data_IF_099257035776
#
_entry.id   IF_099257035776
#
_cell.length_a   1.000
_cell.length_b   1.000
_cell.length_c   1.000
_cell.angle_alpha   90.00
_cell.angle_beta   90.00
_cell.angle_gamma   90.00
#
_symmetry.space_group_name_H-M   'P 1'
#
loop_
_entity.id
_entity.type
_entity.pdbx_description
1 polymer ?
#
# COMPACT_ATOMS: atom_id res chain seq x y z
N UNK A 1 27.64 4.34 6.70
CA UNK A 1 27.04 4.80 5.10
C UNK A 1 27.01 3.38 4.47
N UNK A 2 27.30 2.36 4.41
CA UNK A 2 27.28 0.76 3.88
C UNK A 2 25.90 0.90 4.74
N UNK A 3 25.83 0.45 5.68
CA UNK A 3 24.71 -0.21 7.16
C UNK A 3 23.68 0.88 6.79
N UNK A 4 23.57 1.91 6.52
CA UNK A 4 22.60 2.43 6.10
C UNK A 4 22.13 2.52 4.93
N UNK A 5 22.54 2.71 3.64
CA UNK A 5 22.62 1.87 2.19
C UNK A 5 21.78 0.78 2.09
N UNK A 6 22.40 -0.42 2.56
CA UNK A 6 21.90 -1.99 2.98
C UNK A 6 20.42 -2.00 3.56
N UNK A 7 20.15 -1.12 4.35
CA UNK A 7 18.87 -1.23 5.05
C UNK A 7 17.83 -0.46 4.01
N UNK A 8 18.04 0.57 3.40
CA UNK A 8 17.00 1.52 2.29
C UNK A 8 16.75 -0.02 1.11
N UNK A 9 18.15 -0.43 0.60
CA UNK A 9 17.97 -1.46 -0.41
C UNK A 9 17.02 -2.51 -0.06
N UNK A 10 17.01 -2.88 1.24
CA UNK A 10 16.10 -4.05 1.64
C UNK A 10 14.93 -3.41 1.75
N UNK A 11 14.43 -2.13 2.34
CA UNK A 11 13.16 -1.24 2.13
C UNK A 11 12.61 -1.04 0.69
N UNK A 12 13.62 -1.08 -0.11
CA UNK A 12 13.46 -1.18 -1.13
C UNK A 12 13.00 -2.21 -2.14
N UNK A 13 13.46 -3.19 -1.54
CA UNK A 13 13.37 -4.93 -2.64
C UNK A 13 11.89 -5.13 -1.63
N UNK A 14 11.73 -5.18 -0.80
CA UNK A 14 10.46 -5.30 -0.01
C UNK A 14 9.23 -5.13 -0.72
N UNK A 15 9.31 -3.86 -0.84
CA UNK A 15 8.02 -2.81 -1.66
C UNK A 15 7.91 -3.05 -3.32
N UNK A 16 9.16 -3.68 -3.89
CA UNK A 16 9.26 -4.04 -5.21
C UNK A 16 8.66 -5.22 -5.37
N UNK A 17 9.25 -6.53 -4.55
CA UNK A 17 8.59 -7.81 -4.58
C UNK A 17 7.38 -8.65 -3.95
N UNK A 18 6.82 -7.45 -3.03
CA UNK A 18 5.53 -7.53 -2.52
C UNK A 18 4.30 -6.49 -3.49
N UNK A 19 3.42 -7.38 -4.36
CA UNK A 19 2.40 -6.85 -4.99
C UNK A 19 1.02 -6.43 -4.06
N UNK A 20 1.03 -5.56 -3.55
CA UNK A 20 0.06 -5.17 -2.60
C UNK A 20 0.46 -4.18 -1.84
N UNK A 21 -0.63 -3.24 -1.11
CA UNK A 21 0.27 -2.14 -0.62
C UNK A 21 0.59 -2.81 1.31
N UNK A 22 1.63 -2.49 1.68
CA UNK A 22 1.95 -2.67 3.11
C UNK A 22 1.82 -1.15 3.79
N UNK A 23 2.28 -1.76 4.91
CA UNK A 23 1.93 -0.81 6.42
C UNK A 23 3.21 -0.51 6.48
N UNK A 24 3.84 -0.04 7.50
CA UNK A 24 5.08 0.45 8.11
C UNK A 24 5.27 -0.75 8.86
N UNK A 25 4.48 -1.23 9.87
CA UNK A 25 5.31 -2.83 10.31
C UNK A 25 5.09 -3.87 9.33
N UNK A 26 4.32 -4.24 8.32
CA UNK A 26 4.71 -4.81 7.19
C UNK A 26 5.99 -4.60 6.77
N UNK A 27 6.56 -3.74 6.25
CA UNK A 27 7.72 -3.05 5.88
C UNK A 27 8.92 -3.89 6.73
N UNK A 28 8.71 -2.99 7.71
CA UNK A 28 9.95 -3.77 8.69
C UNK A 28 10.10 -5.12 9.06
N UNK A 29 9.24 -5.96 9.00
CA UNK A 29 9.02 -7.37 9.31
C UNK A 29 9.41 -8.06 8.12
N UNK A 30 9.17 -7.78 7.12
CA UNK A 30 9.65 -8.46 5.94
C UNK A 30 11.44 -8.04 5.39
N UNK A 31 11.75 -6.31 5.81
CA UNK A 31 12.93 -6.22 5.58
C UNK A 31 13.81 -6.54 6.47
N UNK A 32 13.55 -6.73 7.28
CA UNK A 32 14.74 -7.13 8.73
C UNK A 32 14.97 -7.92 8.58
N UNK A 33 14.44 -9.46 7.88
CA UNK A 33 15.16 -10.70 7.66
C UNK A 33 16.18 -10.31 6.20
N UNK A 34 16.56 -9.28 5.59
CA UNK A 34 17.54 -8.89 5.24
C UNK A 34 18.67 -8.19 5.58
N UNK A 35 17.70 -7.52 6.37
CA UNK A 35 18.91 -6.19 7.49
C UNK A 35 18.33 -6.31 8.99
N UNK A 36 18.57 -7.15 9.93
CA UNK A 36 18.59 -7.27 10.82
C UNK A 36 18.86 -6.45 12.54
N UNK A 37 19.70 -5.34 11.44
CA UNK A 37 20.01 -3.86 12.06
C UNK A 37 19.02 -3.14 11.89
N UNK A 38 17.72 -3.09 11.20
CA UNK A 38 16.86 -2.12 10.72
C UNK A 38 15.83 -1.78 11.89
N UNK A 39 15.89 -0.87 12.06
CA UNK A 39 14.77 0.01 13.26
C UNK A 39 13.75 0.93 12.52
N UNK A 40 12.56 1.06 13.33
CA UNK A 40 11.06 1.50 12.81
C UNK A 40 11.86 3.19 12.17
N UNK A 41 12.13 3.43 12.85
CA UNK A 41 12.95 5.04 12.38
C UNK A 41 13.15 5.11 10.91
N UNK A 42 14.56 4.24 10.38
CA UNK A 42 14.98 4.14 9.49
C UNK A 42 13.71 3.63 8.44
N UNK A 43 13.01 2.54 9.07
CA UNK A 43 11.46 2.22 8.04
C UNK A 43 10.67 3.76 7.66
N UNK A 44 10.44 4.82 8.40
CA UNK A 44 9.83 5.83 8.42
C UNK A 44 10.37 6.92 7.76
N UNK A 45 11.54 6.63 7.97
CA UNK A 45 12.77 8.18 6.68
C UNK A 45 12.33 7.47 5.61
N UNK A 46 12.90 6.00 5.40
CA UNK A 46 12.59 5.97 3.99
C UNK A 46 11.31 5.96 3.28
N UNK A 47 10.32 5.56 4.36
CA UNK A 47 9.14 5.51 3.22
C UNK A 47 8.81 7.13 2.97
N UNK A 48 9.06 8.18 4.00
CA UNK A 48 9.02 9.63 3.84
C UNK A 48 9.66 9.94 2.64
N UNK A 49 11.30 9.47 2.21
CA UNK A 49 11.40 9.53 1.20
C UNK A 49 11.40 9.56 -0.71
N UNK A 50 10.95 8.15 -0.32
CA UNK A 50 10.03 7.84 -1.54
C UNK A 50 9.11 8.41 -1.77
N UNK A 51 8.57 8.71 -0.64
CA UNK A 51 7.23 9.86 -0.87
C UNK A 51 7.42 10.88 -2.09
N UNK A 52 8.23 11.76 -0.99
CA UNK A 52 8.93 12.88 -1.51
C UNK A 52 8.99 12.66 -3.15
N UNK A 53 10.19 11.50 -3.34
CA UNK A 53 10.61 11.59 -4.45
C UNK A 53 9.74 10.96 -5.44
N UNK A 54 8.86 10.59 -4.95
CA UNK A 54 7.42 10.29 -6.30
C UNK A 54 7.53 8.90 -6.33
N UNK A 55 8.63 7.90 -6.15
CA UNK A 55 8.59 6.45 -5.41
C UNK A 55 7.50 5.99 -5.53
N UNK A 56 6.08 6.19 -4.32
CA UNK A 56 5.94 5.71 -3.29
C UNK A 56 4.36 6.18 -3.29
N UNK A 57 3.31 5.70 -3.49
CA UNK A 57 2.04 6.55 -2.87
C UNK A 57 1.62 5.84 -1.80
N UNK A 58 0.84 6.49 -1.56
CA UNK A 58 -0.38 6.14 0.23
C UNK A 58 -1.16 5.55 -0.32
N UNK A 59 -1.99 4.69 0.50
CA UNK A 59 -3.19 3.97 -0.08
C UNK A 59 -4.40 4.29 1.27
N UNK A 60 -5.06 5.19 1.13
CA UNK A 60 -5.77 5.68 2.26
C UNK A 60 -7.13 4.52 2.44
N UNK A 61 -6.77 4.28 3.99
CA UNK A 61 -7.75 3.16 3.97
C UNK A 61 -9.04 3.47 5.21
N UNK A 62 -10.25 4.02 5.15
CA UNK A 62 -10.85 4.33 6.11
C UNK A 62 -11.40 3.81 7.02
N UNK A 63 -10.53 4.77 8.47
CA UNK A 63 -10.24 4.38 9.73
C UNK A 63 -8.77 3.75 10.54
N UNK A 64 -8.63 3.58 8.96
CA UNK A 64 -6.86 3.52 9.53
C UNK A 64 -5.90 4.00 9.30
N UNK A 65 -4.15 3.96 9.57
CA UNK A 65 -3.18 4.72 8.75
C UNK A 65 -3.11 4.01 7.67
N UNK A 66 -2.34 5.34 6.69
CA UNK A 66 -2.21 4.64 5.32
C UNK A 66 -1.22 3.36 5.05
N UNK A 67 -1.51 3.03 3.90
CA UNK A 67 -0.22 1.77 3.72
C UNK A 67 0.62 2.24 2.50
N UNK A 68 1.46 2.06 1.97
CA UNK A 68 2.01 2.21 0.88
C UNK A 68 2.27 1.26 0.07
N UNK A 69 2.51 1.80 -2.02
CA UNK A 69 2.62 1.30 -2.63
C UNK A 69 3.53 1.38 -3.92
N UNK A 70 4.15 0.95 -4.69
CA UNK A 70 5.03 1.47 -5.88
C UNK A 70 3.87 2.70 -6.46
N UNK A 71 4.24 3.95 -7.15
CA UNK A 71 3.73 4.85 -7.74
C UNK A 71 4.05 3.99 -8.95
N UNK A 72 2.90 5.06 -9.91
CA UNK A 72 3.38 4.93 -11.29
C UNK A 72 2.16 3.34 -11.46
N UNK A 73 1.45 2.69 -10.83
CA UNK A 73 0.48 1.78 -11.58
C UNK A 73 -0.30 2.30 -12.12
N UNK A 74 -1.16 1.13 -12.90
CA UNK A 74 -2.37 1.13 -13.31
C UNK A 74 -3.73 1.82 -12.52
N UNK A 75 -4.73 2.46 -12.83
CA UNK A 75 -5.97 2.78 -11.73
C UNK A 75 -6.25 1.73 -11.64
N UNK A 76 -6.58 1.24 -10.53
CA UNK A 76 -7.11 0.47 -9.38
C UNK A 76 -7.66 0.29 -8.44
N UNK A 77 -8.05 -0.31 -7.84
CA UNK A 77 -8.80 0.04 -6.23
C UNK A 77 -8.34 -1.13 -5.56
N UNK A 78 -9.08 -0.78 -4.02
CA UNK A 78 -8.07 -1.98 -3.24
C UNK A 78 -8.98 -3.07 -2.40
N UNK A 79 -9.18 -3.86 -1.74
CA UNK A 79 -9.49 -4.73 -0.93
C UNK A 79 -9.06 -5.17 0.28
N UNK A 80 -9.56 -4.93 1.24
CA UNK A 80 -8.70 -5.26 3.02
C UNK A 80 -9.66 -6.88 3.55
N UNK A 81 -8.52 -7.87 3.66
CA UNK A 81 -9.62 -8.84 4.73
C UNK A 81 -9.08 -8.38 5.45
N UNK A 82 -10.40 -8.73 6.19
CA UNK A 82 -11.01 -8.49 7.82
C UNK A 82 -10.52 -9.61 8.83
N UNK A 83 -9.75 -10.85 8.21
CA UNK A 83 -9.17 -11.39 9.00
C UNK A 83 -7.30 -11.77 9.05
N UNK A 84 -6.52 -11.19 7.59
CA UNK A 84 -5.01 -10.91 8.37
C UNK A 84 -5.16 -9.47 8.09
N UNK A 85 -5.79 -8.96 7.67
CA UNK A 85 -5.66 -7.31 8.23
C UNK A 85 -4.70 -7.02 6.28
N UNK A 86 -4.37 -7.58 5.62
CA UNK A 86 -3.75 -7.21 4.59
C UNK A 86 -4.79 -6.26 3.35
N UNK A 87 -3.91 -5.68 3.07
CA UNK A 87 -4.53 -5.13 2.03
C UNK A 87 -4.54 -5.50 0.33
N UNK A 88 -5.30 -5.71 -0.62
CA UNK A 88 -4.61 -6.15 -1.93
C UNK A 88 -4.91 -5.17 -2.99
N UNK A 89 -4.73 -5.41 -4.01
CA UNK A 89 -4.55 -4.36 -5.40
C UNK A 89 -6.05 -4.91 -6.11
N UNK A 90 -6.86 -4.13 -6.50
CA UNK A 90 -7.88 -5.37 -7.54
C UNK A 90 -7.68 -4.19 -8.87
N UNK A 91 -7.15 -4.89 -9.70
CA UNK A 91 -7.02 -4.02 -11.18
C UNK A 91 -8.20 -4.88 -12.09
N UNK A 92 -8.21 -3.85 -12.94
CA UNK A 92 -9.30 -4.34 -13.98
C UNK A 92 -11.16 -4.04 -13.45
N UNK A 93 -11.08 -3.47 -12.38
CA UNK A 93 -12.51 -2.83 -11.87
C UNK A 93 -12.75 -1.77 -12.70
N UNK A 94 -13.40 -2.00 -13.93
CA UNK A 94 -14.28 -0.96 -14.54
C UNK A 94 -15.90 -0.89 -14.13
N UNK A 95 -16.44 -0.69 -12.67
CA UNK A 95 -17.67 0.02 -12.26
C UNK A 95 -17.45 1.20 -12.21
N UNK A 96 -18.82 2.28 -12.95
CA UNK A 96 -18.60 3.11 -12.70
C UNK A 96 -20.03 3.69 -12.07
N UNK A 97 -20.25 4.97 -10.56
CA UNK A 97 -21.05 5.42 -10.13
C UNK A 97 -21.64 6.62 -10.35
N UNK A 98 -21.46 6.82 -11.85
CA UNK A 98 -22.10 7.89 -12.20
C UNK A 98 -23.51 8.53 -11.98
N UNK A 99 -24.49 7.29 -12.20
CA UNK A 99 -25.41 7.90 -11.57
C UNK A 99 -25.50 7.77 -9.98
N UNK A 100 -25.38 7.47 -9.41
CA UNK A 100 -24.99 7.32 -7.77
C UNK A 100 -25.13 8.61 -7.45
N UNK A 101 -24.50 9.82 -7.80
CA UNK A 101 -24.20 10.95 -7.45
C UNK A 101 -25.46 11.88 -7.64
N UNK A 102 -25.52 12.84 -6.58
CA UNK A 102 -27.22 13.39 -6.74
C UNK A 102 -26.90 14.07 -7.95
N UNK A 103 -28.52 14.77 -8.15
CA UNK A 103 -28.62 15.83 -9.27
C UNK A 103 -27.73 17.11 -9.03
N UNK A 104 -27.17 17.57 -10.15
CA UNK A 104 -26.12 19.02 -10.23
C UNK A 104 -25.22 18.39 -9.87
N UNK A 105 -24.54 17.33 -8.94
CA UNK A 105 -23.00 17.31 -9.02
C UNK A 105 -22.46 16.65 -9.68
N UNK A 106 -20.74 16.94 -10.04
CA UNK A 106 -20.35 16.67 -10.87
C UNK A 106 -19.03 15.07 -10.37
N UNK A 107 -19.32 14.11 -10.91
CA UNK A 107 -18.59 13.06 -10.45
C UNK A 107 -16.83 13.57 -11.46
N UNK A 108 -16.13 13.68 -10.43
CA UNK A 108 -14.61 13.44 -11.11
C UNK A 108 -13.61 12.17 -10.57
N UNK A 109 -13.86 11.49 -9.75
CA UNK A 109 -13.44 10.58 -9.49
C UNK A 109 -14.07 9.62 -8.94
N UNK A 110 -13.51 8.54 -8.67
CA UNK A 110 -14.33 6.98 -7.51
C UNK A 110 -13.06 6.03 -6.91
N UNK A 111 -13.00 6.04 -5.89
CA UNK A 111 -12.15 4.86 -5.49
C UNK A 111 -12.98 3.85 -4.81
N UNK A 112 -12.70 2.58 -4.94
CA UNK A 112 -13.68 1.31 -4.85
C UNK A 112 -12.72 0.45 -3.41
N UNK A 113 -13.55 0.65 -2.26
CA UNK A 113 -12.63 -0.43 -1.38
C UNK A 113 -13.63 -1.29 -0.27
N UNK A 114 -13.11 -2.64 -1.56
CA UNK A 114 -13.77 -4.02 -0.68
C UNK A 114 -13.52 -4.56 0.75
N UNK A 115 -14.00 -5.17 1.22
CA UNK A 115 -13.78 -5.76 2.83
C UNK A 115 -14.56 -6.89 2.27
N UNK A 116 -13.38 -7.47 2.87
CA UNK A 116 -13.97 -9.55 3.27
C UNK A 116 -12.91 -9.85 3.69
N UNK A 117 -12.74 -11.39 3.19
CA UNK A 117 -11.38 -12.37 3.60
C UNK A 117 -10.78 -12.79 1.89
N UNK A 118 -9.88 -12.12 2.26
CA UNK A 118 -8.76 -13.32 0.80
C UNK A 118 -8.78 -14.91 0.99
N UNK A 119 -8.31 -14.92 -0.55
CA UNK A 119 -8.37 -16.39 -0.62
C UNK A 119 -7.50 -17.29 0.20
N UNK A 120 -6.38 -16.43 0.98
CA UNK A 120 -5.83 -17.55 1.89
C UNK A 120 -6.58 -17.75 2.86
N UNK A 121 -7.61 -16.80 3.61
CA UNK A 121 -8.58 -16.61 4.74
C UNK A 121 -9.85 -17.37 4.74
N UNK A 122 -10.02 -17.48 3.23
CA UNK A 122 -11.46 -17.84 3.00
C UNK A 122 -11.92 -19.66 3.04
N UNK A 123 -10.91 -19.90 3.22
CA UNK A 123 -11.18 -21.88 3.25
C UNK A 123 -11.28 -22.12 4.73
#
# INVERSE_FOLDING_TARGET
MERTTHQRKAIHSVLEATGRPLSPLEIFAAAREMAPGLGMATVYRTIKRMLDDGHLAPVEIPGEAPRYERSGMDPHHHFRCNSCNKVFDMFGCNVSFEKGAPDGFVLEGQHIFLFGRCNGCSA
#
